data_IF_750283331119
#
_entry.id   IF_750283331119
#
_cell.length_a   1.000
_cell.length_b   1.000
_cell.length_c   1.000
_cell.angle_alpha   90.00
_cell.angle_beta   90.00
_cell.angle_gamma   90.00
#
_symmetry.space_group_name_H-M   'P 1'
#
loop_
_entity.id
_entity.type
_entity.pdbx_description
1 polymer ?
#
# COMPACT_ATOMS: atom_id res chain seq x y z
N UNK A 1 -17.96 7.82 27.25
CA UNK A 1 -16.75 7.92 26.74
C UNK A 1 -15.63 6.22 26.65
N UNK A 2 -15.10 6.74 25.62
CA UNK A 2 -14.33 5.60 24.67
C UNK A 2 -13.51 5.10 25.26
N UNK A 3 -13.62 3.51 25.40
CA UNK A 3 -12.53 2.75 25.92
C UNK A 3 -11.28 2.50 25.17
N UNK A 4 -10.04 3.24 25.43
CA UNK A 4 -9.05 3.05 24.70
C UNK A 4 -8.26 1.80 24.67
N UNK A 5 -7.76 0.44 24.58
CA UNK A 5 -7.22 -0.44 25.07
C UNK A 5 -5.58 0.33 25.31
N UNK A 6 -4.61 -0.49 26.19
CA UNK A 6 -3.43 -0.26 26.86
C UNK A 6 -2.56 -0.27 25.46
N UNK A 7 -2.33 -0.82 24.96
CA UNK A 7 -1.29 -1.49 23.50
C UNK A 7 -1.48 -0.17 22.88
N UNK A 8 -2.56 0.25 22.76
CA UNK A 8 -2.85 1.54 21.10
C UNK A 8 -2.71 2.86 21.62
N UNK A 9 -2.98 2.80 23.46
CA UNK A 9 -2.05 4.28 23.92
C UNK A 9 -1.05 4.28 23.72
N UNK A 10 0.40 3.46 24.05
CA UNK A 10 1.30 3.38 23.47
C UNK A 10 2.04 3.96 22.08
N UNK A 11 1.13 3.26 21.30
CA UNK A 11 1.58 3.25 20.06
C UNK A 11 2.11 5.09 19.45
N UNK A 12 3.34 5.40 18.95
CA UNK A 12 3.49 6.44 18.58
C UNK A 12 3.19 6.96 17.13
N UNK A 13 2.65 7.62 16.80
CA UNK A 13 2.04 8.22 15.24
C UNK A 13 3.31 7.90 14.53
N UNK A 14 3.40 7.10 13.28
CA UNK A 14 4.18 7.05 12.39
C UNK A 14 4.67 8.57 11.64
N UNK A 15 5.58 8.87 11.79
CA UNK A 15 6.53 10.48 10.73
C UNK A 15 7.29 9.64 9.59
N UNK A 16 6.82 9.88 8.43
CA UNK A 16 7.38 9.74 6.93
C UNK A 16 8.04 10.66 6.91
N UNK A 17 9.52 10.21 5.85
CA UNK A 17 10.58 10.82 5.05
C UNK A 17 10.00 12.58 4.54
N UNK A 18 8.90 12.10 4.02
CA UNK A 18 8.39 13.30 3.80
C UNK A 18 8.09 14.57 4.50
N UNK A 19 8.14 14.49 5.22
CA UNK A 19 7.23 15.31 6.64
C UNK A 19 8.65 16.51 6.63
N UNK A 20 9.93 16.43 6.19
CA UNK A 20 11.09 17.04 6.32
C UNK A 20 10.74 18.39 5.12
N UNK A 21 9.69 18.13 4.37
CA UNK A 21 9.27 18.97 3.37
C UNK A 21 8.67 19.70 3.46
N UNK A 22 7.80 19.81 4.42
CA UNK A 22 7.00 20.97 5.27
C UNK A 22 7.10 22.33 5.35
N UNK A 23 8.30 22.63 5.58
CA UNK A 23 9.08 24.39 5.35
C UNK A 23 9.93 24.56 4.12
N UNK A 24 9.75 23.79 3.19
CA UNK A 24 10.54 24.64 1.92
C UNK A 24 9.42 24.39 0.86
N UNK A 25 9.63 25.34 0.53
CA UNK A 25 8.55 25.88 -1.18
C UNK A 25 8.05 24.93 -1.97
N UNK A 26 7.03 25.12 -2.61
CA UNK A 26 6.64 24.04 -3.66
C UNK A 26 7.81 23.79 -4.76
N UNK A 27 8.40 25.21 -4.83
CA UNK A 27 9.65 25.34 -5.84
C UNK A 27 10.52 24.40 -5.59
N UNK A 28 11.38 24.38 -4.03
CA UNK A 28 12.47 24.17 -3.83
C UNK A 28 12.36 22.55 -3.95
N UNK A 29 11.41 21.69 -3.52
CA UNK A 29 10.70 20.77 -3.19
C UNK A 29 10.83 19.89 -4.19
N UNK A 30 10.71 20.84 -5.82
CA UNK A 30 10.53 19.91 -6.58
C UNK A 30 12.44 19.99 -7.10
N UNK A 31 13.13 20.25 -6.78
CA UNK A 31 15.00 20.06 -6.86
C UNK A 31 15.12 19.32 -5.76
N UNK A 32 14.48 18.58 -4.67
CA UNK A 32 15.03 17.64 -3.86
C UNK A 32 15.24 16.33 -4.47
N UNK A 33 16.44 15.91 -4.69
CA UNK A 33 16.49 14.38 -4.43
C UNK A 33 15.53 13.38 -3.25
N UNK A 34 14.26 12.99 -3.41
CA UNK A 34 14.20 11.95 -2.68
C UNK A 34 14.68 11.03 -2.36
N UNK A 35 15.35 9.82 -1.43
CA UNK A 35 15.58 8.77 -1.26
C UNK A 35 15.19 7.91 -0.01
N UNK A 36 14.07 8.80 0.20
CA UNK A 36 13.64 8.07 1.29
C UNK A 36 12.14 7.36 1.26
N UNK A 37 11.63 7.41 0.32
CA UNK A 37 10.17 6.65 0.28
C UNK A 37 10.16 5.63 -1.11
N UNK A 38 11.58 5.21 -1.18
CA UNK A 38 12.02 4.11 -1.98
C UNK A 38 10.71 4.24 -3.59
N UNK A 39 10.86 5.48 -4.32
CA UNK A 39 9.91 5.73 -5.11
C UNK A 39 10.85 5.64 -6.03
N UNK A 40 10.27 5.29 -7.30
CA UNK A 40 10.90 5.31 -8.64
C UNK A 40 11.21 6.90 -9.40
N UNK A 41 12.00 6.88 -9.46
CA UNK A 41 13.19 8.39 -10.36
C UNK A 41 12.85 8.14 -11.78
N UNK A 42 12.21 7.33 -12.18
CA UNK A 42 12.35 7.40 -13.60
C UNK A 42 10.75 7.56 -13.77
N UNK A 43 10.12 7.74 -13.00
CA UNK A 43 8.71 8.18 -12.90
C UNK A 43 7.48 6.56 -13.36
N UNK A 44 6.21 6.98 -13.77
CA UNK A 44 5.63 5.62 -13.69
C UNK A 44 5.33 4.98 -15.23
N UNK A 45 5.11 4.07 -15.98
CA UNK A 45 5.12 3.63 -17.41
C UNK A 45 3.65 4.90 -17.88
N UNK A 46 4.17 5.38 -19.01
CA UNK A 46 3.42 5.95 -19.74
C UNK A 46 2.18 4.66 -19.99
N UNK A 47 2.06 3.94 -20.54
CA UNK A 47 0.75 3.36 -20.96
C UNK A 47 -0.06 3.19 -19.74
N UNK A 48 0.39 2.54 -18.08
CA UNK A 48 -0.07 3.13 -17.01
C UNK A 48 -0.67 4.93 -16.51
N UNK A 49 -0.11 5.75 -17.02
CA UNK A 49 -0.78 7.05 -17.24
C UNK A 49 -1.65 7.04 -18.24
N UNK A 50 -1.84 6.52 -19.41
CA UNK A 50 -2.64 6.30 -20.11
C UNK A 50 -3.92 5.69 -20.19
N UNK A 51 -3.79 4.47 -19.24
CA UNK A 51 -4.82 3.56 -18.72
C UNK A 51 -5.80 4.30 -17.48
N UNK A 52 -5.06 5.03 -16.69
CA UNK A 52 -5.54 6.08 -15.73
C UNK A 52 -5.94 7.19 -16.02
N UNK A 53 -5.77 8.28 -16.84
CA UNK A 53 -6.57 8.81 -17.92
C UNK A 53 -8.13 8.53 -18.22
N UNK A 54 -7.53 7.46 -18.97
CA UNK A 54 -8.84 6.98 -19.90
C UNK A 54 -10.14 5.80 -18.49
N UNK A 55 -9.91 5.32 -17.43
CA UNK A 55 -10.74 5.15 -16.47
C UNK A 55 -11.21 6.16 -15.66
N UNK A 56 -10.76 7.51 -15.58
CA UNK A 56 -10.82 8.43 -14.39
C UNK A 56 -12.69 8.99 -15.06
N UNK A 57 -13.17 8.08 -16.36
CA UNK A 57 -14.45 8.77 -17.08
C UNK A 57 -15.10 7.57 -16.59
N UNK A 58 -15.12 6.57 -16.18
CA UNK A 58 -15.11 5.59 -15.20
C UNK A 58 -15.57 5.65 -13.71
N UNK A 59 -14.95 6.62 -13.01
CA UNK A 59 -14.58 6.61 -11.69
C UNK A 59 -16.14 6.27 -10.73
N UNK A 60 -17.19 7.31 -11.77
CA UNK A 60 -18.43 7.12 -10.49
C UNK A 60 -19.23 5.37 -10.75
N UNK A 61 -18.79 4.88 -11.47
CA UNK A 61 -19.41 3.32 -11.25
C UNK A 61 -18.42 2.40 -10.16
N UNK A 62 -19.20 1.88 -9.38
CA UNK A 62 -18.50 1.65 -8.15
C UNK A 62 -17.82 -0.46 -8.88
N UNK A 63 -16.46 -0.19 -8.46
CA UNK A 63 -15.78 -1.37 -8.77
C UNK A 63 -15.99 -3.13 -8.88
N UNK A 64 -15.48 -4.15 -9.56
CA UNK A 64 -15.77 -4.83 -8.80
C UNK A 64 -14.99 -5.64 -7.57
N UNK A 65 -15.38 -5.89 -6.27
CA UNK A 65 -14.37 -5.67 -5.65
C UNK A 65 -13.45 -7.21 -5.58
N UNK A 66 -13.77 -8.47 -6.29
CA UNK A 66 -12.61 -9.68 -6.42
C UNK A 66 -11.76 -8.96 -7.72
N UNK A 67 -12.11 -7.62 -8.21
CA UNK A 67 -10.93 -7.24 -9.03
C UNK A 67 -10.46 -8.15 -10.36
N UNK A 68 -11.16 -9.01 -10.58
CA UNK A 68 -10.99 -10.00 -11.46
C UNK A 68 -10.35 -10.03 -12.85
N UNK A 69 -10.12 -8.76 -13.62
CA UNK A 69 -9.09 -8.43 -14.83
C UNK A 69 -7.69 -7.92 -14.33
N UNK A 70 -7.85 -7.87 -12.69
CA UNK A 70 -6.17 -7.81 -12.22
C UNK A 70 -5.46 -9.19 -11.95
N UNK A 71 -6.52 -9.98 -11.07
CA UNK A 71 -6.11 -11.02 -10.84
C UNK A 71 -5.52 -11.98 -12.00
N UNK A 72 -6.08 -11.76 -12.66
CA UNK A 72 -6.18 -12.74 -14.45
C UNK A 72 -5.19 -12.72 -14.72
N UNK A 73 -5.04 -10.91 -14.91
CA UNK A 73 -3.55 -10.70 -15.54
C UNK A 73 -2.17 -11.06 -14.61
N UNK A 74 -2.15 -10.68 -13.19
CA UNK A 74 -1.20 -11.34 -12.40
C UNK A 74 -1.18 -12.90 -12.82
N UNK A 75 -2.45 -13.32 -12.62
CA UNK A 75 -2.19 -15.14 -12.57
C UNK A 75 -1.78 -15.29 -13.66
N UNK A 76 -1.85 -14.23 -15.29
CA UNK A 76 -0.89 -14.99 -16.31
C UNK A 76 0.06 -14.69 -16.24
N UNK A 77 0.72 -13.50 -15.64
CA UNK A 77 2.09 -12.62 -15.42
C UNK A 77 2.96 -13.86 -15.06
N UNK A 78 2.37 -14.30 -13.83
CA UNK A 78 3.23 -15.31 -12.74
C UNK A 78 3.21 -17.15 -13.10
N UNK A 79 2.24 -17.29 -14.01
CA UNK A 79 2.09 -18.45 -14.54
C UNK A 79 1.35 -18.89 -13.23
N UNK A 80 0.56 -18.74 -12.33
CA UNK A 80 -0.47 -19.09 -11.33
C UNK A 80 -1.55 -19.21 -11.36
N UNK A 81 -2.15 -20.28 -11.02
CA UNK A 81 -3.67 -20.26 -10.76
C UNK A 81 -4.62 -18.61 -10.12
N UNK A 82 -5.29 -17.92 -10.48
CA UNK A 82 -6.27 -17.91 -10.44
C UNK A 82 -6.36 -17.77 -9.23
N UNK A 83 -7.12 -18.25 -8.34
CA UNK A 83 -7.66 -18.65 -6.50
C UNK A 83 -6.48 -18.80 -5.82
N UNK A 84 -4.33 -18.59 -6.63
CA UNK A 84 -3.94 -17.82 -6.03
C UNK A 84 -3.34 -16.83 -5.55
N UNK A 85 -4.29 -15.91 -6.30
CA UNK A 85 -3.78 -14.56 -6.00
C UNK A 85 -4.94 -13.58 -5.00
N UNK A 86 -4.43 -12.89 -4.10
CA UNK A 86 -5.19 -11.86 -3.41
C UNK A 86 -4.88 -10.55 -4.37
N UNK A 87 -5.77 -9.83 -3.93
CA UNK A 87 -5.25 -7.96 -4.03
C UNK A 87 -6.01 -6.95 -2.64
N UNK A 88 -5.44 -6.32 -2.84
CA UNK A 88 -5.45 -5.05 -1.70
C UNK A 88 -5.01 -4.30 -1.87
N UNK A 89 -5.27 -2.67 -0.79
CA UNK A 89 -4.52 -1.32 -0.79
C UNK A 89 -3.83 -1.49 -0.66
N UNK A 90 -2.72 -1.64 -1.07
CA UNK A 90 -1.06 -2.09 -0.56
C UNK A 90 -0.59 -3.07 -0.23
N UNK A 91 0.78 -3.35 0.51
CA UNK A 91 1.44 -4.53 1.23
C UNK A 91 0.41 -4.21 2.70
N UNK A 92 0.74 -3.05 2.96
CA UNK A 92 -0.27 -3.27 4.64
C UNK A 92 -1.39 -4.13 4.70
N UNK A 93 -2.42 -3.86 3.60
CA UNK A 93 -3.60 -4.40 3.83
C UNK A 93 -3.71 -5.73 3.78
N UNK A 94 -2.70 -6.35 2.88
CA UNK A 94 -2.35 -7.39 2.39
C UNK A 94 -1.78 -8.29 3.97
N UNK A 95 -1.00 -7.94 4.43
CA UNK A 95 0.07 -8.04 5.77
C UNK A 95 -1.11 -8.30 7.06
N UNK A 96 -1.81 -6.70 7.00
CA UNK A 96 -2.86 -7.03 7.74
C UNK A 96 -4.05 -8.55 7.73
N UNK A 97 -4.60 -8.44 6.30
CA UNK A 97 -5.74 -9.62 6.33
C UNK A 97 -4.79 -11.07 6.32
N UNK A 98 -3.75 -11.57 6.24
CA UNK A 98 -2.73 -12.57 6.26
C UNK A 98 -2.89 -12.96 8.04
N UNK A 99 -2.56 -11.71 8.58
CA UNK A 99 -2.46 -12.08 10.19
C UNK A 99 -3.68 -12.41 11.01
N UNK A 100 -4.81 -11.22 10.37
CA UNK A 100 -6.14 -11.74 10.46
C UNK A 100 -6.41 -13.11 10.32
N UNK A 101 -6.20 -13.91 9.19
CA UNK A 101 -7.05 -14.92 8.54
C UNK A 101 -6.10 -16.15 9.31
N UNK A 102 -5.01 -15.95 9.54
CA UNK A 102 -3.76 -16.80 9.60
C UNK A 102 -3.53 -16.81 11.22
N UNK A 103 -3.71 -16.22 12.26
CA UNK A 103 -3.18 -16.09 13.57
C UNK A 103 -4.81 -16.01 14.61
N UNK A 104 -4.10 -17.01 15.14
CA UNK A 104 -5.52 -17.29 16.55
C UNK A 104 -4.97 -16.97 17.42
N UNK A 105 -5.52 -17.14 19.14
CA UNK A 105 -4.97 -16.69 20.52
C UNK A 105 -4.09 -18.31 20.57
N UNK A 106 -2.96 -17.35 21.33
CA UNK A 106 -2.34 -18.30 21.41
C UNK A 106 -1.02 -18.87 20.63
N UNK A 107 -1.18 -17.97 19.53
CA UNK A 107 0.13 -17.81 18.58
C UNK A 107 1.23 -16.80 18.69
N UNK A 108 2.14 -17.13 17.92
CA UNK A 108 3.15 -15.41 17.76
C UNK A 108 3.73 -15.47 16.64
N UNK A 109 3.95 -14.01 16.35
CA UNK A 109 4.23 -13.63 14.57
C UNK A 109 5.72 -13.55 15.03
N UNK A 110 6.36 -13.85 14.16
CA UNK A 110 8.37 -13.49 13.82
C UNK A 110 8.11 -12.32 12.89
N UNK A 111 8.60 -11.54 13.27
CA UNK A 111 8.81 -10.06 12.32
C UNK A 111 10.77 -9.68 12.83
N UNK A 112 10.99 -9.06 11.91
CA UNK A 112 12.52 -8.24 12.21
C UNK A 112 12.20 -7.16 13.20
N UNK A 113 13.52 -6.79 13.58
CA UNK A 113 13.03 -5.31 14.77
C UNK A 113 12.97 -4.02 13.94
N UNK A 114 13.83 -4.04 12.78
CA UNK A 114 14.07 -3.12 12.14
C UNK A 114 13.29 -3.41 10.81
N UNK A 115 11.85 -3.44 11.07
CA UNK A 115 10.59 -3.49 9.53
C UNK A 115 10.15 -2.51 9.29
N UNK A 116 9.19 -2.62 8.41
CA UNK A 116 8.80 -1.32 7.52
C UNK A 116 7.63 -1.69 8.74
N UNK A 117 6.46 -0.34 9.09
CA UNK A 117 5.54 -0.22 10.38
C UNK A 117 4.28 -0.83 9.87
#
# INVERSE_FOLDING_TARGET
>A
MIHIPDHIKVLKPYKSGNQVGKQISREDFKKLVNLASNENPLGASPLAIEAIKKSAEEIAVYPNPSAPDLVNAIAKHFNKPPECIITGSGSDSIIADVFKAFTVEDQEIIMADATFI
#
